data_IF_126852066048
#
_entry.id   IF_126852066048
#
_cell.length_a   1.000
_cell.length_b   1.000
_cell.length_c   1.000
_cell.angle_alpha   90.00
_cell.angle_beta   90.00
_cell.angle_gamma   90.00
#
_symmetry.space_group_name_H-M   'P 1'
#
loop_
_entity.id
_entity.type
_entity.pdbx_description
1 polymer ?
#
# COMPACT_ATOMS: atom_id res chain seq x y z
N UNK A 1 9.88 -5.21 3.25
CA UNK A 1 10.60 -4.41 2.25
C UNK A 1 12.05 -4.71 2.50
N UNK A 2 13.45 -4.57 2.05
CA UNK A 2 14.31 -5.50 1.93
C UNK A 2 15.35 -4.64 0.65
N UNK A 3 14.49 -3.80 0.09
CA UNK A 3 15.46 -2.53 -0.65
C UNK A 3 16.51 -1.39 0.25
N UNK A 4 17.48 -1.01 -0.75
CA UNK A 4 18.26 -0.01 -0.18
C UNK A 4 17.83 1.27 0.16
N UNK A 5 17.99 1.79 0.94
CA UNK A 5 17.36 3.00 1.10
C UNK A 5 18.09 4.28 1.41
N UNK A 6 18.41 5.33 0.30
CA UNK A 6 19.05 6.18 0.29
C UNK A 6 18.65 7.96 0.22
N UNK A 7 19.09 8.81 0.38
CA UNK A 7 18.59 10.28 0.19
C UNK A 7 19.54 10.61 -1.08
N UNK A 8 18.48 11.37 -2.25
CA UNK A 8 19.48 11.88 -3.10
C UNK A 8 20.25 12.89 -2.79
N UNK A 9 20.12 13.63 -2.15
CA UNK A 9 20.69 14.65 -1.42
C UNK A 9 22.31 14.45 -0.67
N UNK A 10 21.95 13.09 0.00
CA UNK A 10 22.73 12.34 1.16
C UNK A 10 23.30 11.22 0.31
N UNK A 11 23.78 10.67 -0.93
CA UNK A 11 23.55 9.49 -1.26
C UNK A 11 24.72 8.70 -0.58
N UNK A 12 25.89 9.24 -0.23
CA UNK A 12 26.95 8.76 0.83
C UNK A 12 26.42 7.94 1.85
N UNK A 13 25.48 8.79 2.57
CA UNK A 13 25.13 8.65 3.96
C UNK A 13 23.70 7.40 4.02
N UNK A 14 24.52 5.90 3.73
CA UNK A 14 23.79 4.92 3.76
C UNK A 14 23.48 4.10 5.23
N UNK A 15 22.30 5.03 5.99
CA UNK A 15 22.22 4.29 7.08
C UNK A 15 22.46 2.31 7.41
N UNK A 16 22.18 1.64 6.40
CA UNK A 16 22.14 0.24 6.26
C UNK A 16 23.14 -0.72 6.14
N UNK A 17 24.14 0.66 5.74
CA UNK A 17 25.46 0.27 5.67
C UNK A 17 26.65 0.83 6.52
N UNK A 18 25.87 1.46 7.57
CA UNK A 18 27.05 2.30 8.60
C UNK A 18 28.11 1.29 9.74
N UNK A 19 27.25 -0.13 9.55
CA UNK A 19 28.53 -0.73 10.44
C UNK A 19 28.36 -2.11 9.67
N UNK A 20 29.46 -3.36 9.58
CA UNK A 20 29.03 -4.28 9.39
C UNK A 20 28.02 -5.38 9.64
N UNK A 21 27.74 -5.21 10.39
CA UNK A 21 26.44 -5.79 11.66
C UNK A 21 25.35 -5.66 10.73
N UNK A 22 25.03 -4.30 10.87
CA UNK A 22 23.96 -3.78 9.64
C UNK A 22 24.10 -4.40 8.03
N UNK A 23 25.21 -4.20 7.76
CA UNK A 23 25.23 -4.33 5.91
C UNK A 23 24.91 -6.05 5.79
N UNK A 24 25.30 -6.36 6.86
CA UNK A 24 24.71 -8.18 6.56
C UNK A 24 23.84 -8.30 6.82
N UNK A 25 22.75 -7.75 8.23
CA UNK A 25 21.26 -7.87 8.20
C UNK A 25 20.40 -7.21 7.84
N UNK A 26 20.47 -6.18 7.21
CA UNK A 26 19.81 -4.97 6.60
C UNK A 26 19.73 -4.83 4.47
N UNK A 27 20.77 -5.59 4.55
CA UNK A 27 20.42 -5.56 2.82
C UNK A 27 20.54 -7.33 2.18
N UNK A 28 19.74 -6.93 1.14
CA UNK A 28 18.81 -8.04 0.50
C UNK A 28 19.79 -8.73 0.13
N UNK A 29 19.44 -10.13 -0.24
CA UNK A 29 20.12 -11.34 -0.40
C UNK A 29 19.41 -12.37 -1.61
N UNK A 30 18.15 -12.00 -2.00
CA UNK A 30 17.33 -12.10 -3.25
C UNK A 30 17.13 -10.87 -4.18
N UNK A 31 17.02 -11.21 -5.61
CA UNK A 31 16.32 -10.46 -6.26
C UNK A 31 15.23 -10.77 -7.44
N UNK A 32 14.35 -10.39 -7.90
CA UNK A 32 13.14 -10.55 -8.61
C UNK A 32 14.23 -10.33 -9.99
N UNK A 33 13.78 -11.31 -11.07
CA UNK A 33 14.50 -11.60 -12.66
C UNK A 33 13.02 -11.98 -13.59
N UNK A 34 12.82 -11.40 -14.48
CA UNK A 34 12.23 -12.36 -15.74
C UNK A 34 12.66 -13.60 -16.10
N UNK A 35 12.03 -15.01 -15.86
CA UNK A 35 11.95 -15.84 -16.40
C UNK A 35 11.78 -16.41 -17.86
N UNK A 36 12.71 -15.87 -18.94
CA UNK A 36 12.52 -15.63 -20.16
C UNK A 36 12.87 -17.24 -20.80
N UNK A 37 13.02 -18.07 -20.20
CA UNK A 37 12.80 -19.73 -20.73
C UNK A 37 11.63 -20.23 -20.51
N UNK A 38 10.80 -19.75 -19.16
CA UNK A 38 9.75 -20.60 -19.13
C UNK A 38 8.70 -19.60 -19.96
N UNK A 39 8.45 -19.53 -20.69
CA UNK A 39 7.13 -18.23 -21.70
C UNK A 39 6.22 -19.49 -22.06
N UNK A 40 5.53 -19.94 -20.68
CA UNK A 40 4.19 -20.77 -20.72
C UNK A 40 3.54 -20.63 -21.73
N UNK A 41 2.70 -21.55 -22.55
CA UNK A 41 2.35 -20.90 -23.73
C UNK A 41 0.61 -19.88 -23.25
N UNK A 42 0.79 -19.88 -21.91
CA UNK A 42 -1.00 -19.42 -21.13
C UNK A 42 -0.09 -17.93 -20.03
N UNK A 43 -0.49 -16.89 -20.90
CA UNK A 43 -0.46 -15.85 -20.14
C UNK A 43 -1.79 -15.69 -19.32
N UNK A 44 -0.93 -15.64 -18.18
CA UNK A 44 -1.43 -15.43 -16.78
C UNK A 44 -1.90 -14.25 -16.80
N UNK A 45 -3.02 -13.71 -15.95
CA UNK A 45 -3.39 -12.24 -15.19
C UNK A 45 -2.61 -11.89 -13.94
N UNK A 46 -2.40 -12.86 -13.41
CA UNK A 46 -1.44 -12.96 -11.99
C UNK A 46 0.17 -12.77 -12.36
N UNK A 47 0.11 -11.34 -12.14
CA UNK A 47 1.50 -10.41 -12.27
C UNK A 47 2.68 -11.79 -11.50
N UNK A 48 2.80 -12.42 -11.01
CA UNK A 48 3.84 -13.25 -10.29
C UNK A 48 4.53 -14.28 -11.41
N UNK A 49 3.40 -14.77 -12.36
CA UNK A 49 3.34 -15.93 -13.22
C UNK A 49 4.83 -16.14 -13.41
N UNK A 50 5.59 -14.69 -13.93
CA UNK A 50 6.93 -15.07 -14.61
C UNK A 50 7.91 -14.42 -14.11
N UNK A 51 7.75 -14.06 -12.74
CA UNK A 51 8.81 -13.74 -11.62
C UNK A 51 9.64 -14.31 -10.72
N UNK A 52 10.46 -14.83 -11.26
CA UNK A 52 11.43 -15.86 -10.70
C UNK A 52 12.53 -14.87 -9.22
N UNK A 53 12.40 -15.50 -8.24
CA UNK A 53 12.80 -14.84 -7.25
C UNK A 53 14.85 -15.34 -6.87
N UNK A 54 15.62 -14.99 -7.54
CA UNK A 54 16.60 -15.50 -7.45
C UNK A 54 17.93 -15.35 -5.92
N UNK A 55 18.66 -16.22 -5.61
CA UNK A 55 19.71 -15.23 -4.66
C UNK A 55 21.08 -15.03 -5.51
N UNK A 56 21.16 -13.33 -4.72
CA UNK A 56 22.29 -13.08 -4.92
C UNK A 56 23.70 -13.76 -5.93
N UNK A 57 23.84 -15.02 -4.88
CA UNK A 57 24.98 -15.77 -5.29
C UNK A 57 24.94 -16.38 -6.75
N UNK A 58 23.71 -16.41 -6.86
CA UNK A 58 23.30 -17.28 -8.53
C UNK A 58 23.17 -16.37 -9.88
N UNK A 59 23.08 -15.20 -9.04
CA UNK A 59 23.09 -13.94 -10.59
C UNK A 59 24.72 -14.38 -11.51
N UNK A 60 24.62 -13.67 -12.58
CA UNK A 60 25.30 -13.67 -13.70
C UNK A 60 26.76 -12.89 -13.36
N UNK A 61 27.54 -13.83 -13.39
CA UNK A 61 29.25 -12.83 -12.71
C UNK A 61 29.20 -11.56 -13.79
N UNK A 62 29.14 -12.09 -14.77
CA UNK A 62 29.07 -10.87 -16.15
C UNK A 62 28.08 -9.43 -15.92
N UNK A 63 26.81 -9.61 -15.18
CA UNK A 63 25.64 -9.28 -15.77
C UNK A 63 25.60 -7.42 -14.71
N UNK A 64 24.60 -6.59 -14.48
CA UNK A 64 24.67 -5.44 -14.22
C UNK A 64 24.92 -5.45 -12.34
N UNK A 65 24.38 -6.84 -11.60
CA UNK A 65 25.08 -6.65 -10.40
C UNK A 65 26.70 -6.51 -9.76
N UNK A 66 27.22 -6.57 -10.76
CA UNK A 66 28.73 -6.46 -10.16
C UNK A 66 28.75 -4.99 -10.22
N UNK A 67 28.07 -4.02 -10.78
CA UNK A 67 27.78 -2.45 -10.55
C UNK A 67 27.20 -2.17 -9.32
N UNK A 68 26.54 -2.94 -8.81
CA UNK A 68 25.91 -2.42 -7.70
C UNK A 68 25.95 -2.81 -6.55
N UNK A 69 26.98 -4.14 -6.40
CA UNK A 69 27.08 -4.79 -5.22
C UNK A 69 29.22 -4.90 -4.61
N UNK A 70 28.70 -4.49 -3.39
CA UNK A 70 30.03 -5.27 -2.78
C UNK A 70 30.33 -6.18 -2.15
N UNK A 71 31.69 -7.11 -1.58
CA UNK A 71 31.95 -7.83 -1.37
C UNK A 71 32.22 -8.02 0.10
N UNK A 72 31.71 -9.16 0.95
CA UNK A 72 31.90 -9.24 2.21
C UNK A 72 33.31 -10.54 2.88
N UNK A 73 34.33 -10.01 3.10
CA UNK A 73 35.42 -11.06 3.35
C UNK A 73 35.05 -11.66 4.39
N UNK A 74 34.95 -13.00 4.72
CA UNK A 74 34.86 -13.10 6.00
C UNK A 74 36.31 -13.31 7.01
N UNK A 75 37.17 -13.66 6.50
CA UNK A 75 38.36 -13.85 6.56
C UNK A 75 38.95 -12.19 7.57
N UNK A 76 38.73 -11.12 6.87
CA UNK A 76 38.69 -10.30 7.28
C UNK A 76 38.15 -9.47 8.11
N UNK A 77 36.55 -9.73 7.77
CA UNK A 77 35.89 -8.74 8.70
C UNK A 77 35.45 -7.77 8.25
N UNK A 78 35.91 -7.47 6.76
CA UNK A 78 35.30 -5.96 5.98
C UNK A 78 34.30 -6.20 4.86
N UNK A 79 34.07 -4.84 4.69
CA UNK A 79 33.35 -5.03 3.18
C UNK A 79 34.47 -4.83 2.36
N UNK A 80 34.71 -5.37 0.97
CA UNK A 80 35.19 -4.38 -0.16
C UNK A 80 34.47 -3.90 -1.11
N UNK A 81 34.23 -2.83 -1.54
CA UNK A 81 33.56 -2.04 -3.03
C UNK A 81 34.14 -2.58 -3.89
N UNK A 82 32.80 -3.20 -4.57
CA UNK A 82 32.87 -4.22 -5.75
C UNK A 82 32.73 -5.61 -5.75
N UNK A 83 32.67 -6.11 -6.74
CA UNK A 83 32.26 -7.48 -7.04
C UNK A 83 33.45 -8.70 -6.97
N UNK A 84 34.04 -9.06 -6.24
CA UNK A 84 34.84 -9.98 -5.80
C UNK A 84 34.39 -11.23 -6.00
N UNK A 85 35.44 -12.48 -6.69
CA UNK A 85 35.74 -13.77 -6.44
C UNK A 85 35.30 -14.41 -5.02
N UNK A 86 34.37 -15.17 -4.84
CA UNK A 86 34.15 -15.92 -3.50
C UNK A 86 33.35 -14.52 -2.21
N UNK A 87 33.38 -14.81 -1.21
CA UNK A 87 32.54 -13.87 -0.24
C UNK A 87 31.00 -13.55 -0.55
N UNK A 88 30.35 -12.82 0.41
CA UNK A 88 28.83 -12.92 0.44
C UNK A 88 28.59 -11.36 -0.38
N UNK A 89 27.81 -11.15 -0.91
CA UNK A 89 27.33 -10.14 -2.02
C UNK A 89 26.21 -9.49 -0.98
N UNK A 90 26.49 -7.83 -0.81
CA UNK A 90 26.07 -7.09 -0.52
C UNK A 90 25.25 -6.15 -1.58
N UNK A 91 24.26 -5.96 -1.98
CA UNK A 91 23.45 -4.35 -2.43
C UNK A 91 24.17 -3.37 -1.98
N UNK A 92 25.01 -2.80 -2.25
CA UNK A 92 25.81 -1.85 -1.42
C UNK A 92 25.83 -0.41 -2.08
N UNK A 93 25.28 -0.34 -3.80
CA UNK A 93 25.58 0.70 -5.02
C UNK A 93 26.73 1.58 -4.66
N UNK A 94 27.56 1.34 -4.07
CA UNK A 94 28.75 1.69 -4.03
C UNK A 94 29.51 2.53 -5.18
N UNK A 95 29.77 1.75 -6.08
CA UNK A 95 30.39 2.41 -7.17
C UNK A 95 29.17 3.36 -7.93
N UNK A 96 27.84 3.17 -7.93
CA UNK A 96 26.81 4.29 -7.83
C UNK A 96 26.82 5.57 -7.35
N UNK A 97 26.59 5.58 -5.99
CA UNK A 97 25.84 6.49 -5.34
C UNK A 97 27.02 7.41 -4.61
N UNK A 98 28.69 6.87 -3.85
CA UNK A 98 29.86 6.99 -3.88
C UNK A 98 30.71 7.41 -4.78
N UNK A 99 30.78 6.24 -5.63
CA UNK A 99 31.77 6.69 -6.72
C UNK A 99 31.51 7.24 -8.33
N UNK A 100 30.09 7.70 -8.21
CA UNK A 100 29.72 8.16 -9.24
C UNK A 100 29.62 7.72 -10.73
N UNK A 101 29.78 6.26 -10.94
CA UNK A 101 29.86 5.95 -12.31
C UNK A 101 28.66 6.23 -12.89
N UNK A 102 27.11 6.05 -11.96
CA UNK A 102 26.21 6.35 -12.65
C UNK A 102 25.75 7.40 -12.08
N UNK A 103 25.22 8.56 -12.63
CA UNK A 103 24.47 10.03 -11.68
C UNK A 103 23.15 9.33 -11.51
N UNK A 104 23.20 8.42 -10.33
CA UNK A 104 21.37 8.25 -10.05
C UNK A 104 20.97 8.98 -9.48
N UNK A 105 22.06 9.65 -8.05
CA UNK A 105 21.34 10.19 -7.37
C UNK A 105 20.78 11.79 -7.56
N UNK A 106 21.69 12.22 -8.31
CA UNK A 106 21.56 13.76 -9.36
C UNK A 106 20.53 13.37 -9.94
N UNK A 107 20.10 12.23 -10.53
CA UNK A 107 19.22 12.46 -11.86
C UNK A 107 18.00 12.52 -11.12
N UNK A 108 17.76 11.53 -10.08
CA UNK A 108 16.35 11.01 -9.24
C UNK A 108 16.19 12.71 -8.42
N UNK A 109 17.13 13.54 -8.02
CA UNK A 109 16.94 14.76 -7.33
C UNK A 109 16.51 15.71 -8.89
N UNK A 110 16.80 16.06 -9.89
CA UNK A 110 16.72 16.57 -10.53
C UNK A 110 14.78 16.34 -11.34
N UNK A 111 14.88 15.25 -11.02
CA UNK A 111 13.55 15.12 -11.55
C UNK A 111 12.06 15.06 -10.36
N UNK A 112 12.60 14.55 -9.64
CA UNK A 112 12.10 15.36 -8.09
C UNK A 112 11.54 17.02 -8.33
N UNK A 113 12.28 17.15 -8.04
CA UNK A 113 12.51 18.96 -8.33
C UNK A 113 11.65 19.34 -9.31
N UNK A 114 12.06 19.26 -10.65
CA UNK A 114 10.65 19.22 -11.72
C UNK A 114 9.58 18.92 -11.43
N UNK A 115 9.25 17.86 -11.17
CA UNK A 115 8.47 17.37 -10.79
C UNK A 115 7.31 18.05 -9.99
N UNK A 116 8.17 18.24 -8.79
CA UNK A 116 7.50 18.75 -7.70
C UNK A 116 6.89 20.74 -7.77
N UNK A 117 8.11 21.20 -9.33
CA UNK A 117 7.50 22.50 -10.00
C UNK A 117 6.44 22.10 -11.04
N UNK A 118 6.55 21.63 -11.24
CA UNK A 118 5.27 21.28 -12.28
C UNK A 118 3.53 21.07 -12.12
N UNK A 119 3.95 20.27 -11.02
CA UNK A 119 3.01 19.64 -10.62
C UNK A 119 2.10 20.42 -8.81
N UNK A 120 3.16 21.38 -8.83
CA UNK A 120 3.01 22.45 -7.90
C UNK A 120 2.81 21.84 -6.26
N UNK A 121 2.92 20.37 -6.27
CA UNK A 121 3.29 19.91 -4.45
C UNK A 121 4.26 18.37 -4.68
N UNK A 122 4.88 17.85 -3.79
CA UNK A 122 5.89 17.12 -3.61
C UNK A 122 5.27 15.55 -4.63
N UNK A 123 6.43 14.87 -5.14
CA UNK A 123 5.96 13.69 -6.49
C UNK A 123 6.53 12.67 -5.69
N UNK A 124 6.03 11.14 -6.08
CA UNK A 124 6.69 10.24 -6.22
C UNK A 124 7.07 9.50 -7.76
N UNK A 125 8.24 8.91 -7.65
CA UNK A 125 8.76 8.71 -9.22
C UNK A 125 8.99 7.11 -9.29
N UNK A 126 8.41 6.47 -10.02
CA UNK A 126 8.99 5.21 -10.39
C UNK A 126 9.67 4.99 -11.63
N UNK A 127 10.81 4.33 -11.44
CA UNK A 127 11.78 4.22 -12.72
C UNK A 127 12.88 3.13 -12.74
N UNK A 128 13.16 2.62 -13.87
CA UNK A 128 14.41 1.76 -14.26
C UNK A 128 15.74 2.60 -14.49
N UNK A 129 16.79 1.51 -15.00
CA UNK A 129 17.97 1.96 -14.83
C UNK A 129 18.70 0.67 -15.53
N UNK A 130 19.27 1.46 -16.41
CA UNK A 130 19.61 -0.10 -17.67
C UNK A 130 21.53 0.48 -17.40
N UNK A 131 22.20 -0.05 -17.04
CA UNK A 131 23.58 -0.15 -16.64
C UNK A 131 24.26 -1.00 -17.97
N UNK A 132 24.27 -0.41 -19.48
CA UNK A 132 25.23 -1.03 -20.38
C UNK A 132 26.42 -1.65 -19.75
N UNK A 133 27.52 -0.46 -19.34
CA UNK A 133 29.21 -0.30 -18.82
C UNK A 133 28.86 0.87 -17.90
N UNK A 134 30.73 1.11 -17.54
CA UNK A 134 31.14 2.03 -16.40
C UNK A 134 30.66 3.12 -16.99
N UNK A 135 30.92 3.39 -18.40
CA UNK A 135 30.50 4.66 -19.10
C UNK A 135 28.92 5.04 -19.69
N UNK A 136 28.30 4.00 -19.55
CA UNK A 136 26.69 4.25 -20.45
C UNK A 136 25.92 3.12 -20.01
N UNK A 137 24.71 4.24 -19.42
CA UNK A 137 23.62 3.87 -19.14
C UNK A 137 22.66 4.58 -19.28
N UNK A 138 21.42 4.41 -19.54
CA UNK A 138 20.09 4.76 -19.91
C UNK A 138 19.12 4.92 -18.40
N UNK A 139 18.68 5.96 -17.82
CA UNK A 139 17.41 6.38 -16.96
C UNK A 139 15.91 6.43 -17.87
N UNK A 140 15.01 5.52 -17.27
CA UNK A 140 14.07 5.37 -17.54
C UNK A 140 12.74 5.60 -16.83
N UNK A 141 12.39 7.29 -16.57
CA UNK A 141 11.25 7.62 -15.71
C UNK A 141 9.99 6.08 -16.57
N UNK A 142 9.22 5.67 -15.17
CA UNK A 142 8.32 4.67 -15.94
C UNK A 142 6.95 5.32 -15.32
N UNK A 143 6.68 5.79 -13.83
CA UNK A 143 5.65 6.56 -13.28
C UNK A 143 6.09 8.20 -12.48
N UNK A 144 4.94 8.79 -12.77
CA UNK A 144 5.57 10.00 -12.16
C UNK A 144 3.85 10.40 -11.04
N UNK A 145 4.13 10.85 -10.00
CA UNK A 145 2.61 11.02 -9.40
C UNK A 145 2.94 12.35 -8.40
N UNK A 146 1.42 13.02 -8.14
CA UNK A 146 1.89 14.00 -6.98
C UNK A 146 1.43 13.41 -5.69
N UNK A 147 2.34 13.80 -4.71
CA UNK A 147 1.87 13.29 -3.55
C UNK A 147 0.68 14.02 -2.98
N UNK A 148 -0.24 13.23 -2.57
CA UNK A 148 -1.53 14.02 -1.58
C UNK A 148 -0.90 14.18 0.09
N UNK A 149 -0.56 15.72 0.24
CA UNK A 149 -0.32 16.39 1.42
C UNK A 149 -1.60 16.54 2.10
N UNK A 150 -2.15 15.74 2.81
CA UNK A 150 -2.99 15.77 3.51
C UNK A 150 -2.76 16.34 4.71
N UNK A 151 -2.54 17.97 4.26
CA UNK A 151 -2.47 18.98 5.92
C UNK A 151 -3.16 19.09 6.43
N UNK A 152 -4.52 18.77 6.66
CA UNK A 152 -5.42 18.72 7.79
C UNK A 152 -4.73 17.90 8.96
N UNK A 153 -4.27 18.39 9.70
CA UNK A 153 -3.84 17.94 10.81
C UNK A 153 -4.94 17.75 11.80
N UNK A 154 -5.55 17.07 12.10
CA UNK A 154 -6.84 16.16 12.75
C UNK A 154 -5.92 16.79 13.95
N UNK A 155 -6.01 18.16 14.74
CA UNK A 155 -5.80 18.56 16.06
C UNK A 155 -6.78 18.18 16.97
N UNK A 156 -8.17 17.64 16.50
CA UNK A 156 -9.08 16.92 17.79
C UNK A 156 -8.24 15.92 18.15
N UNK A 157 -8.62 15.64 19.78
CA UNK A 157 -8.40 14.42 20.01
C UNK A 157 -9.43 13.16 19.74
N UNK A 158 -9.14 12.26 18.88
CA UNK A 158 -10.06 11.05 18.75
C UNK A 158 -10.58 10.26 19.63
N UNK A 159 -9.49 10.45 20.80
CA UNK A 159 -9.69 9.42 21.54
C UNK A 159 -11.16 10.01 22.78
N UNK A 160 -11.31 10.93 23.13
CA UNK A 160 -12.41 11.62 23.58
C UNK A 160 -14.09 11.55 23.08
N UNK A 161 -14.09 11.06 21.87
CA UNK A 161 -15.27 10.92 20.60
C UNK A 161 -16.21 9.91 21.55
N UNK A 162 -17.41 10.63 21.62
CA UNK A 162 -18.66 9.92 22.30
C UNK A 162 -18.86 8.21 21.13
N UNK A 163 -18.97 7.21 21.87
CA UNK A 163 -19.18 6.50 21.27
C UNK A 163 -20.53 6.17 21.10
N UNK A 164 -21.35 7.19 21.29
CA UNK A 164 -22.97 7.13 21.23
C UNK A 164 -23.11 7.79 19.62
N UNK A 165 -22.55 8.80 19.32
CA UNK A 165 -22.50 9.47 18.50
C UNK A 165 -21.73 8.98 17.21
N UNK A 166 -20.73 7.78 17.41
CA UNK A 166 -20.27 7.26 16.36
C UNK A 166 -20.65 5.91 16.02
N UNK A 167 -20.66 5.88 14.27
CA UNK A 167 -20.79 4.42 13.80
C UNK A 167 -19.76 3.82 13.35
N UNK A 168 -18.42 4.13 13.15
CA UNK A 168 -17.36 3.64 13.07
C UNK A 168 -16.25 4.38 14.00
N UNK A 169 -15.49 3.37 15.13
CA UNK A 169 -14.30 3.43 15.43
C UNK A 169 -13.10 2.57 15.00
N UNK A 170 -11.78 3.13 14.85
CA UNK A 170 -10.74 2.37 14.33
C UNK A 170 -9.73 2.89 15.10
N UNK A 171 -8.84 2.43 15.79
CA UNK A 171 -7.55 2.48 16.37
C UNK A 171 -6.43 2.06 15.55
N UNK A 172 -6.55 1.48 14.45
CA UNK A 172 -5.70 1.19 13.12
C UNK A 172 -6.31 2.07 12.13
N UNK A 173 -6.71 3.00 11.79
CA UNK A 173 -6.83 4.06 10.39
C UNK A 173 -5.53 4.64 10.05
N UNK A 174 -5.69 4.30 8.57
CA UNK A 174 -4.84 4.85 7.59
C UNK A 174 -5.65 6.13 6.67
N UNK A 175 -4.91 6.90 6.47
CA UNK A 175 -5.38 8.11 5.80
C UNK A 175 -4.50 9.33 6.95
N UNK A 176 -5.69 10.50 6.81
CA UNK A 176 -5.65 11.40 7.23
C UNK A 176 -6.79 12.99 6.77
N UNK A 177 -7.03 13.59 7.98
CA UNK A 177 -8.08 14.63 7.23
C UNK A 177 -9.32 14.79 7.67
N UNK A 178 -10.34 15.10 7.33
CA UNK A 178 -11.64 15.69 7.33
C UNK A 178 -12.74 15.53 6.33
N UNK A 179 -13.94 15.09 6.38
CA UNK A 179 -14.58 14.87 4.98
C UNK A 179 -16.02 14.96 5.39
N UNK A 180 -16.84 15.65 5.16
CA UNK A 180 -18.60 16.00 5.89
C UNK A 180 -19.01 15.99 4.93
N UNK A 181 -18.94 15.62 3.55
CA UNK A 181 -19.97 15.69 2.07
C UNK A 181 -19.97 13.88 1.76
N UNK A 182 -20.32 13.21 2.29
CA UNK A 182 -20.19 12.02 2.75
C UNK A 182 -22.00 11.40 3.50
N UNK A 183 -23.07 10.86 2.80
CA UNK A 183 -24.45 10.74 2.78
C UNK A 183 -24.56 9.03 2.84
N UNK A 184 -24.03 8.62 2.21
CA UNK A 184 -24.35 7.05 2.37
C UNK A 184 -22.72 6.45 3.27
N UNK A 185 -23.86 5.19 3.68
CA UNK A 185 -22.94 3.93 3.54
C UNK A 185 -23.32 2.86 3.25
N UNK A 186 -22.59 2.35 2.78
CA UNK A 186 -22.92 0.49 2.33
C UNK A 186 -21.91 -0.26 3.38
N UNK A 187 -22.61 -1.76 3.61
CA UNK A 187 -22.00 -2.90 4.30
C UNK A 187 -22.93 -3.86 4.08
N UNK A 188 -21.79 -4.73 4.42
CA UNK A 188 -21.96 -6.75 4.48
C UNK A 188 -22.97 -6.90 5.27
N UNK A 189 -24.00 -7.58 5.86
CA UNK A 189 -24.43 -7.73 6.98
C UNK A 189 -23.95 -8.63 7.33
N UNK A 190 -23.88 -8.46 9.23
CA UNK A 190 -22.43 -10.06 9.78
C UNK A 190 -23.40 -10.74 9.47
N UNK A 191 -24.46 -10.93 10.43
CA UNK A 191 -25.54 -11.52 11.04
C UNK A 191 -25.54 -13.36 9.74
N UNK A 192 -25.69 -12.96 8.54
CA UNK A 192 -25.51 -13.82 7.41
C UNK A 192 -24.51 -14.39 6.92
N UNK A 193 -23.07 -13.83 7.07
CA UNK A 193 -22.47 -13.97 6.30
C UNK A 193 -21.70 -15.10 6.00
N UNK A 194 -21.44 -15.90 5.17
CA UNK A 194 -20.60 -16.56 4.45
C UNK A 194 -19.24 -16.47 3.43
N UNK A 195 -18.28 -16.91 4.23
CA UNK A 195 -16.73 -16.53 3.23
C UNK A 195 -16.80 -17.01 1.91
N UNK A 196 -18.19 -18.34 1.79
CA UNK A 196 -18.65 -18.87 0.04
C UNK A 196 -19.10 -17.73 -0.91
N UNK A 197 -19.59 -16.92 -0.04
CA UNK A 197 -20.51 -15.82 -0.69
C UNK A 197 -19.50 -14.50 -1.57
N UNK A 198 -18.34 -14.49 -0.98
CA UNK A 198 -17.84 -12.93 -1.53
C UNK A 198 -17.54 -12.88 -2.61
N UNK A 199 -17.38 -13.81 -3.40
CA UNK A 199 -17.58 -14.10 -4.80
C UNK A 199 -19.01 -12.88 -5.55
N UNK A 200 -19.86 -13.35 -5.03
CA UNK A 200 -21.31 -12.98 -4.81
C UNK A 200 -21.14 -11.32 -4.77
N UNK A 201 -20.98 -10.97 -3.02
CA UNK A 201 -20.84 -9.88 -2.62
C UNK A 201 -19.85 -8.72 -3.22
N UNK A 202 -18.72 -9.01 -3.79
CA UNK A 202 -17.63 -8.25 -4.43
C UNK A 202 -18.46 -7.98 -6.18
N UNK A 203 -19.47 -8.39 -6.71
CA UNK A 203 -20.51 -8.50 -8.03
C UNK A 203 -21.64 -7.45 -7.14
N UNK A 204 -22.10 -7.59 -6.57
CA UNK A 204 -22.91 -6.56 -5.65
C UNK A 204 -22.77 -4.70 -5.51
N UNK A 205 -21.27 -5.36 -4.95
CA UNK A 205 -20.55 -3.75 -4.43
C UNK A 205 -20.01 -3.36 -6.12
N UNK A 206 -19.89 -3.94 -6.84
CA UNK A 206 -19.15 -3.49 -7.97
C UNK A 206 -20.44 -2.84 -8.81
N UNK A 207 -21.89 -3.28 -8.81
CA UNK A 207 -22.93 -2.85 -9.28
C UNK A 207 -23.19 -1.69 -8.63
N UNK A 208 -23.02 -1.80 -7.07
CA UNK A 208 -23.53 -0.54 -6.54
C UNK A 208 -22.88 1.07 -6.77
N UNK A 209 -21.35 0.10 -6.68
CA UNK A 209 -20.48 1.61 -7.30
C UNK A 209 -20.21 2.13 -8.50
N UNK A 210 -20.60 1.44 -9.22
CA UNK A 210 -21.27 2.41 -11.00
C UNK A 210 -22.26 3.28 -10.61
N UNK A 211 -23.50 3.04 -9.91
CA UNK A 211 -24.20 4.29 -9.93
C UNK A 211 -23.67 5.12 -8.87
N UNK A 212 -23.29 5.16 -7.97
CA UNK A 212 -22.21 6.26 -7.19
C UNK A 212 -20.83 6.57 -8.17
N UNK A 213 -21.09 6.62 -9.01
CA UNK A 213 -19.86 6.92 -10.34
C UNK A 213 -20.68 8.06 -11.21
N UNK A 214 -22.25 7.09 -11.53
CA UNK A 214 -22.61 7.86 -12.37
C UNK A 214 -23.25 9.43 -12.24
N UNK A 215 -23.66 9.07 -9.99
CA UNK A 215 -24.13 10.61 -9.62
C UNK A 215 -23.17 10.94 -8.87
N UNK A 216 -21.99 11.24 -9.31
CA UNK A 216 -20.66 11.57 -8.83
C UNK A 216 -20.91 11.84 -7.33
N UNK A 217 -20.79 10.55 -6.12
CA UNK A 217 -21.04 10.97 -4.75
C UNK A 217 -19.98 9.81 -4.61
N UNK A 218 -19.89 9.66 -3.08
CA UNK A 218 -18.94 8.87 -2.39
C UNK A 218 -20.00 8.09 -1.36
N UNK A 219 -18.93 7.16 -0.91
CA UNK A 219 -19.80 6.77 0.56
C UNK A 219 -19.12 6.00 1.20
N UNK A 220 -19.16 5.64 2.43
CA UNK A 220 -18.49 5.01 3.88
C UNK A 220 -18.62 3.08 3.22
N UNK A 221 -17.73 2.24 3.11
CA UNK A 221 -18.39 1.30 2.86
C UNK A 221 -17.30 0.11 4.23
N UNK A 222 -17.85 -0.62 4.50
CA UNK A 222 -17.95 -1.31 5.58
C UNK A 222 -17.90 -3.17 5.52
N UNK A 223 -17.40 -3.81 5.76
CA UNK A 223 -17.27 -5.56 5.34
C UNK A 223 -16.34 -6.75 5.97
N UNK A 224 -16.77 -7.80 6.27
CA UNK A 224 -15.75 -8.84 7.08
C UNK A 224 -14.96 -9.20 5.98
N UNK A 225 -13.34 -8.99 6.81
CA UNK A 225 -12.08 -9.83 6.05
C UNK A 225 -11.51 -9.11 5.36
N UNK A 226 -10.52 -9.57 4.73
CA UNK A 226 -9.90 -8.17 3.78
C UNK A 226 -10.67 -7.92 1.96
N UNK A 227 -10.63 -6.51 1.98
CA UNK A 227 -10.92 -6.12 0.84
C UNK A 227 -9.96 -6.45 -0.55
N UNK A 228 -9.99 -6.90 -1.70
CA UNK A 228 -9.15 -7.12 -2.84
C UNK A 228 -8.45 -8.47 -2.70
N UNK A 229 -8.55 -9.74 -1.78
CA UNK A 229 -7.89 -11.02 -1.63
C UNK A 229 -8.56 -11.46 -2.89
N UNK A 230 -7.13 -12.08 -3.35
CA UNK A 230 -7.16 -13.16 -4.47
C UNK A 230 -8.30 -14.30 -4.24
N UNK A 231 -7.88 -14.85 -2.80
CA UNK A 231 -8.46 -16.28 -2.19
C UNK A 231 -9.72 -15.33 -1.75
N UNK A 232 -11.02 -15.60 -1.77
CA UNK A 232 -12.02 -15.76 -1.73
C UNK A 232 -12.36 -16.29 -0.16
N UNK A 233 -11.82 -17.10 0.57
CA UNK A 233 -11.96 -17.40 1.78
C UNK A 233 -11.31 -16.20 2.50
N UNK A 234 -10.56 -15.67 2.45
CA UNK A 234 -9.78 -14.57 2.83
C UNK A 234 -10.51 -13.21 2.79
N UNK A 235 -11.54 -13.33 2.18
CA UNK A 235 -11.81 -12.05 1.48
C UNK A 235 -12.74 -11.73 0.71
N UNK A 236 -13.24 -10.03 0.66
CA UNK A 236 -14.04 -9.88 -0.63
C UNK A 236 -13.10 -9.91 -2.18
N UNK A 237 -13.34 -10.82 -3.21
CA UNK A 237 -12.34 -10.13 -4.12
C UNK A 237 -12.85 -9.20 -4.92
N UNK A 238 -12.76 -7.85 -4.57
CA UNK A 238 -12.95 -6.89 -5.49
C UNK A 238 -11.50 -6.42 -5.98
N UNK A 239 -11.85 -5.53 -7.10
CA UNK A 239 -10.76 -4.55 -7.55
C UNK A 239 -11.17 -3.38 -7.22
N UNK A 240 -9.87 -2.03 -7.38
CA UNK A 240 -9.78 -0.88 -7.31
C UNK A 240 -10.88 -0.69 -7.87
N UNK A 241 -11.74 -0.63 -9.39
CA UNK A 241 -12.74 -0.49 -10.10
C UNK A 241 -13.82 -0.84 -9.37
N UNK A 242 -14.41 -1.67 -8.69
CA UNK A 242 -15.29 -1.88 -8.15
C UNK A 242 -15.59 -1.11 -6.31
N UNK A 243 -14.39 -0.15 -6.22
CA UNK A 243 -14.75 0.49 -4.92
C UNK A 243 -14.68 1.82 -4.73
N UNK A 244 -14.14 2.13 -6.24
CA UNK A 244 -13.44 3.31 -5.98
C UNK A 244 -14.02 4.38 -5.57
N UNK A 245 -15.43 4.77 -5.47
CA UNK A 245 -16.41 5.80 -4.91
C UNK A 245 -16.27 5.74 -3.30
N UNK A 246 -15.63 4.55 -2.88
CA UNK A 246 -14.97 4.59 -1.26
C UNK A 246 -14.44 5.70 -0.66
N UNK A 247 -15.05 6.75 -0.10
CA UNK A 247 -14.43 7.97 0.88
C UNK A 247 -13.35 6.59 2.34
N UNK A 248 -14.25 5.87 3.21
CA UNK A 248 -13.69 4.77 3.46
C UNK A 248 -14.19 4.07 3.63
N UNK A 249 -13.22 2.84 3.56
CA UNK A 249 -13.05 1.49 3.76
C UNK A 249 -13.00 0.66 4.89
N UNK A 250 -13.84 -0.39 5.95
CA UNK A 250 -13.43 -0.60 7.25
C UNK A 250 -13.49 -2.02 6.79
N UNK A 251 -12.40 -2.80 7.00
CA UNK A 251 -12.31 -4.06 7.31
C UNK A 251 -12.68 -4.52 8.80
N UNK A 252 -14.03 -5.28 8.84
CA UNK A 252 -13.89 -6.15 10.53
C UNK A 252 -13.85 -7.21 10.45
N UNK A 253 -13.34 -7.83 11.71
CA UNK A 253 -13.20 -9.29 12.14
C UNK A 253 -14.49 -9.35 12.75
N UNK A 254 -14.81 -11.00 12.41
CA UNK A 254 -16.14 -11.43 12.89
C UNK A 254 -15.34 -12.56 14.29
N UNK A 255 -16.52 -13.17 15.15
CA UNK A 255 -15.83 -13.87 15.98
C UNK A 255 -15.10 -15.07 15.69
N UNK A 256 -15.37 -15.74 14.51
CA UNK A 256 -14.63 -17.16 13.74
C UNK A 256 -14.60 -16.68 12.14
N UNK A 257 -14.38 -15.26 11.87
CA UNK A 257 -13.59 -14.90 10.66
C UNK A 257 -12.73 -13.72 11.16
N UNK A 258 -11.27 -14.28 11.48
CA UNK A 258 -10.46 -13.25 11.82
C UNK A 258 -9.28 -13.89 10.80
N UNK A 259 -9.14 -12.40 10.35
CA UNK A 259 -8.11 -12.56 8.62
C UNK A 259 -7.35 -11.32 9.35
N UNK A 260 -5.94 -11.59 9.28
CA UNK A 260 -4.67 -10.39 9.84
C UNK A 260 -4.80 -9.43 8.44
N UNK A 261 -5.48 -8.01 8.50
CA UNK A 261 -5.30 -7.48 7.49
C UNK A 261 -4.05 -7.37 6.60
N UNK A 262 -3.64 -7.52 5.51
CA UNK A 262 -3.12 -7.75 4.85
C UNK A 262 -2.83 -6.67 3.30
N UNK A 263 -1.82 -5.78 3.41
CA UNK A 263 -1.75 -4.74 2.75
C UNK A 263 -0.90 -4.77 1.10
N UNK A 264 -2.01 -5.16 0.38
CA UNK A 264 -1.46 -5.39 -1.20
C UNK A 264 -0.82 -3.95 -1.87
N UNK A 265 0.82 -3.87 -1.97
CA UNK A 265 0.66 -2.70 -2.85
C UNK A 265 0.27 -1.74 -3.09
N UNK A 266 -0.27 -2.23 -4.62
CA UNK A 266 -0.80 -1.68 -5.31
C UNK A 266 -2.49 -0.84 -4.93
N UNK A 267 -2.72 -1.79 -3.78
CA UNK A 267 -4.44 -1.94 -3.29
C UNK A 267 -4.26 -0.26 -2.26
N UNK A 268 -2.98 -0.74 -2.21
CA UNK A 268 -2.46 0.71 -0.58
C UNK A 268 -1.46 2.12 -1.60
N UNK A 269 -1.12 1.95 -2.36
CA UNK A 269 -0.89 3.53 -2.71
C UNK A 269 -2.51 4.04 -3.42
N UNK A 270 -2.87 3.13 -4.04
CA UNK A 270 -4.64 3.80 -4.27
C UNK A 270 -5.36 5.09 -2.96
N UNK A 271 -5.34 3.90 -2.08
CA UNK A 271 -5.85 4.36 -0.93
C UNK A 271 -5.29 5.87 -0.24
N UNK A 272 -3.70 5.88 -0.46
CA UNK A 272 -2.88 6.91 0.05
C UNK A 272 -3.15 8.02 -1.30
N UNK A 273 -3.28 7.56 -2.57
CA UNK A 273 -3.17 8.83 -3.52
C UNK A 273 -4.73 9.24 -3.65
N UNK A 274 -5.51 8.90 -3.56
CA UNK A 274 -6.97 8.96 -3.38
C UNK A 274 -7.68 9.52 -2.17
N UNK A 275 -6.95 9.90 -1.14
CA UNK A 275 -7.37 10.33 0.18
C UNK A 275 -8.66 9.37 0.54
N UNK A 276 -8.73 8.03 0.41
CA UNK A 276 -9.38 7.07 1.00
C UNK A 276 -9.18 6.41 2.27
N UNK A 277 -9.76 6.64 3.34
CA UNK A 277 -9.61 6.31 4.69
C UNK A 277 -9.85 4.79 4.63
N UNK A 278 -8.97 3.97 5.24
CA UNK A 278 -8.88 3.03 6.05
C UNK A 278 -8.50 2.06 7.55
N UNK A 279 -9.75 1.35 7.75
CA UNK A 279 -9.93 1.40 8.77
C UNK A 279 -9.82 -0.32 9.35
N UNK A 280 -8.94 -0.76 10.00
CA UNK A 280 -9.06 -2.50 10.59
C UNK A 280 -9.49 -2.07 11.64
N UNK A 281 -10.83 -2.74 12.00
CA UNK A 281 -11.90 -3.14 13.37
C UNK A 281 -11.54 -3.95 13.66
N UNK A 282 -11.09 -4.58 15.00
CA UNK A 282 -11.14 -5.77 15.58
C UNK A 282 -11.98 -5.63 16.97
N UNK A 283 -13.33 -6.02 16.77
CA UNK A 283 -13.65 -5.79 17.65
C UNK A 283 -13.91 -6.43 19.10
N UNK A 284 -13.02 -7.77 18.86
CA UNK A 284 -13.00 -8.51 20.11
C UNK A 284 -11.43 -8.63 20.74
N UNK A 285 -10.63 -7.39 20.65
CA UNK A 285 -9.64 -6.85 20.93
C UNK A 285 -9.88 -5.80 22.05
N UNK A 286 -9.53 -5.33 22.45
CA UNK A 286 -9.87 -4.26 23.66
C UNK A 286 -9.35 -3.10 22.96
N UNK A 287 -9.99 -2.32 23.20
CA UNK A 287 -9.41 -0.55 22.27
C UNK A 287 -9.55 -1.09 20.78
N UNK A 288 -9.60 -2.08 19.78
CA UNK A 288 -9.58 -2.94 18.85
C UNK A 288 -10.73 -1.79 17.35
N UNK A 289 -11.24 -1.00 18.20
CA UNK A 289 -12.23 -0.33 16.93
C UNK A 289 -14.09 -1.43 17.16
N UNK A 290 -14.98 -0.33 16.37
CA UNK A 290 -16.25 -1.08 16.69
C UNK A 290 -16.99 -0.51 15.44
N UNK A 291 -18.32 -1.11 15.30
CA UNK A 291 -18.80 -0.74 13.98
C UNK A 291 -20.13 -1.10 14.67
N UNK A 292 -21.15 -0.20 14.86
CA UNK A 292 -22.36 0.04 14.73
C UNK A 292 -23.50 -0.15 13.84
N UNK A 293 -23.51 -1.63 13.93
CA UNK A 293 -24.33 -2.42 13.15
C UNK A 293 -25.52 -2.04 13.02
N UNK A 294 -26.05 -2.04 14.47
CA UNK A 294 -27.38 -2.13 14.83
C UNK A 294 -28.12 -0.48 14.58
N UNK A 295 -27.23 0.42 14.55
CA UNK A 295 -27.55 1.60 14.61
C UNK A 295 -28.19 1.80 12.65
N UNK A 296 -27.07 1.38 11.69
CA UNK A 296 -27.51 1.46 10.55
C UNK A 296 -28.37 0.53 10.10
N UNK A 297 -29.04 -0.85 10.90
CA UNK A 297 -29.41 -1.05 10.54
C UNK A 297 -31.73 -0.77 11.13
N UNK A 298 -31.30 -0.03 12.09
CA UNK A 298 -32.65 0.61 12.60
C UNK A 298 -32.66 1.89 11.20
N UNK A 299 -32.04 2.31 10.50
CA UNK A 299 -32.51 3.16 8.82
C UNK A 299 -32.85 2.81 8.39
N UNK A 300 -33.35 3.31 7.21
CA UNK A 300 -34.34 2.61 5.84
C UNK A 300 -33.19 2.43 4.83
N UNK A 301 -33.02 0.97 4.40
CA UNK A 301 -32.44 0.90 3.41
C UNK A 301 -32.61 1.47 2.21
N UNK A 302 -31.78 2.18 1.02
CA UNK A 302 -32.13 2.91 -0.01
C UNK A 302 -32.19 1.05 -1.07
N UNK A 303 -31.40 0.43 -0.43
CA UNK A 303 -31.10 -0.75 -1.41
C UNK A 303 -30.34 -1.85 -0.40
N UNK A 304 -31.08 -3.14 -0.58
CA UNK A 304 -31.35 -4.38 0.21
C UNK A 304 -31.05 -5.55 -0.51
N UNK A 305 -29.95 -6.25 -0.31
CA UNK A 305 -30.08 -7.73 -1.22
C UNK A 305 -29.64 -8.71 0.22
N UNK A 306 -29.26 -9.34 -0.26
CA UNK A 306 -29.33 -10.69 1.17
C UNK A 306 -27.86 -10.25 1.92
N UNK A 307 -26.76 -10.20 0.90
CA UNK A 307 -25.89 -9.86 1.44
C UNK A 307 -25.35 -8.31 1.65
N UNK A 308 -25.71 -7.43 0.84
CA UNK A 308 -25.55 -5.83 1.25
C UNK A 308 -26.68 -5.14 1.66
N UNK A 309 -26.31 -4.18 2.70
CA UNK A 309 -27.14 -2.82 2.79
C UNK A 309 -26.71 -1.53 2.52
N UNK A 310 -27.36 -1.04 1.52
CA UNK A 310 -27.00 0.57 1.52
C UNK A 310 -27.98 1.48 2.17
N UNK A 311 -27.71 2.31 3.13
CA UNK A 311 -28.22 3.42 3.78
C UNK A 311 -28.00 4.70 3.28
N UNK A 312 -28.45 6.02 3.03
CA UNK A 312 -28.55 7.30 3.22
C UNK A 312 -29.04 8.29 3.74
N UNK A 313 -28.45 9.08 4.49
CA UNK A 313 -29.01 10.12 5.38
C UNK A 313 -29.20 11.16 4.95
N UNK A 314 -30.35 12.29 5.39
CA UNK A 314 -30.24 13.17 5.35
C UNK A 314 -29.02 14.66 5.74
N UNK A 315 -28.63 14.09 6.23
CA UNK A 315 -27.00 15.19 7.25
C UNK A 315 -25.98 14.20 6.99
N UNK A 316 -24.76 14.75 6.34
CA UNK A 316 -23.47 13.96 5.91
C UNK A 316 -22.77 13.05 7.38
N UNK A 317 -22.59 12.17 7.33
CA UNK A 317 -21.63 11.63 7.96
C UNK A 317 -20.26 12.10 7.92
N UNK A 318 -19.37 12.28 9.71
CA UNK A 318 -18.47 13.26 9.26
C UNK A 318 -17.47 12.37 9.68
N UNK A 319 -16.35 11.94 8.75
CA UNK A 319 -15.23 11.22 8.88
C UNK A 319 -14.09 11.86 9.55
N UNK A 320 -13.23 11.53 10.51
CA UNK A 320 -12.36 12.22 10.87
C UNK A 320 -11.26 10.85 10.84
N UNK A 321 -10.17 11.38 10.11
CA UNK A 321 -8.91 10.69 10.23
C UNK A 321 -7.51 10.80 10.54
N UNK A 322 -7.09 10.20 12.38
CA UNK A 322 -5.53 11.32 12.35
C UNK A 322 -4.26 10.16 12.46
N UNK A 323 -3.98 9.93 10.82
CA UNK A 323 -2.88 9.23 10.67
C UNK A 323 -1.62 8.82 11.52
N UNK A 324 -1.52 10.14 12.08
CA UNK A 324 -0.44 9.92 13.28
C UNK A 324 -0.41 9.39 14.34
N UNK A 325 -1.52 9.25 15.20
CA UNK A 325 -2.04 8.43 16.33
C UNK A 325 -3.06 7.19 15.60
N UNK A 326 -2.76 6.91 14.58
CA UNK A 326 -3.89 5.24 13.49
C UNK A 326 -5.20 5.45 13.74
N UNK A 327 -5.47 7.04 14.17
CA UNK A 327 -7.29 7.01 14.97
C UNK A 327 -7.96 7.41 13.66
N UNK A 328 -9.25 6.72 13.72
CA UNK A 328 -10.08 6.77 12.68
C UNK A 328 -11.63 6.71 13.43
N UNK A 329 -12.61 7.99 13.25
CA UNK A 329 -14.04 7.83 13.49
C UNK A 329 -14.90 8.35 12.21
N UNK A 330 -15.78 7.31 12.54
CA UNK A 330 -17.27 7.98 11.00
C UNK A 330 -18.10 8.28 12.13
N UNK A 331 -18.33 9.51 12.45
CA UNK A 331 -19.59 9.86 13.61
C UNK A 331 -20.90 9.66 12.19
N UNK A 332 -21.96 9.93 13.16
CA UNK A 332 -23.53 9.65 12.82
C UNK A 332 -23.89 11.13 12.18
N UNK A 333 -24.67 11.09 11.30
CA UNK A 333 -24.99 12.39 10.68
C UNK A 333 -26.18 13.48 11.46
#
# INVERSE_FOLDING_TARGET
NTGLRFSPLHPSNILQLSTLDFALRDTQTLFYALDMESFSKEFRVDDGFNLAKIRLKEADKNGPLRFLSSTYDPQDQIIREGYYEGGRKIVSFANILQHGMFPLADTIDKILKIGQEEMGRPVEIEFAADIIDQQHGAFYVLQIRPIVDNREVVQENLEETDVNDTVLFSNNALGNGISSDVYDAVYVKTAAFQAANNSLIAREIEKLNRQFTERDAYYVLVGPGRWGSSDPWLGIPVKWTHISRAKVIAESALKDYRIEPSQGTHFFQNLTSFGVGYFTITPFVEGGGFFDEAYLNAQPAIFETDFIRHVRFEHPLVIKINGKKKLGVVMKP
#
